data_IF_603410572731
#
_entry.id   IF_603410572731
#
_cell.length_a   1.000
_cell.length_b   1.000
_cell.length_c   1.000
_cell.angle_alpha   90.00
_cell.angle_beta   90.00
_cell.angle_gamma   90.00
#
_symmetry.space_group_name_H-M   'P 1'
#
loop_
_entity.id
_entity.type
_entity.pdbx_description
1 polymer ?
#
# COMPACT_ATOMS: atom_id res chain seq x y z
N UNK A 1 -18.21 -28.90 -10.66
CA UNK A 1 -18.20 -28.27 -9.72
C UNK A 1 -16.86 -27.60 -9.32
N UNK A 2 -16.97 -26.43 -9.34
CA UNK A 2 -15.56 -25.85 -9.30
C UNK A 2 -14.85 -25.63 -7.91
N UNK A 3 -14.06 -26.64 -7.88
CA UNK A 3 -13.28 -26.61 -6.76
C UNK A 3 -12.74 -25.34 -6.23
N UNK A 4 -13.09 -25.16 -5.15
CA UNK A 4 -13.07 -23.70 -4.48
C UNK A 4 -11.04 -23.77 -3.99
N UNK A 5 -10.48 -22.73 -5.25
CA UNK A 5 -9.28 -22.65 -4.56
C UNK A 5 -9.29 -21.44 -3.61
N UNK A 6 -7.88 -22.19 -2.85
CA UNK A 6 -7.43 -21.19 -1.51
C UNK A 6 -6.19 -20.55 -2.11
N UNK A 7 -6.07 -19.06 -2.02
CA UNK A 7 -5.00 -18.03 -2.36
C UNK A 7 -4.43 -17.69 -1.71
N UNK A 8 -3.34 -17.14 -1.07
CA UNK A 8 -2.43 -16.86 -0.75
C UNK A 8 -1.83 -15.37 -1.33
N UNK A 9 -1.95 -14.23 -1.00
CA UNK A 9 -1.33 -12.81 -1.34
C UNK A 9 -0.33 -12.53 -0.31
N UNK A 10 0.88 -11.71 -0.50
CA UNK A 10 2.35 -11.72 0.45
C UNK A 10 2.43 -10.29 -0.48
N UNK A 11 1.92 -9.53 0.70
CA UNK A 11 2.98 -8.15 0.73
C UNK A 11 3.07 -7.23 2.22
N UNK A 12 4.15 -7.61 2.91
CA UNK A 12 4.41 -6.68 4.46
C UNK A 12 4.26 -5.92 4.53
N UNK A 13 5.21 -4.81 3.13
CA UNK A 13 5.20 -3.72 3.43
C UNK A 13 5.09 -3.08 2.13
N UNK A 14 5.54 -2.02 1.77
CA UNK A 14 5.02 -0.44 2.50
C UNK A 14 3.53 -0.50 2.33
N UNK A 15 3.52 0.91 3.33
CA UNK A 15 1.97 1.09 3.02
C UNK A 15 1.31 1.85 1.70
N UNK A 16 2.23 2.24 0.99
CA UNK A 16 1.65 2.48 -0.76
C UNK A 16 1.70 1.07 -1.45
N UNK A 17 2.56 0.61 -1.32
CA UNK A 17 2.72 -0.62 -1.70
C UNK A 17 1.81 -2.06 -1.77
N UNK A 18 1.35 -1.53 -0.25
CA UNK A 18 -0.39 -2.39 0.48
C UNK A 18 -1.21 -1.55 -0.66
N UNK A 19 -1.75 -0.51 -0.10
CA UNK A 19 -2.57 -0.16 -1.17
C UNK A 19 -2.37 -0.38 -2.77
N UNK A 20 -1.36 -0.24 -3.40
CA UNK A 20 -1.43 -0.51 -4.84
C UNK A 20 -1.72 -2.34 -5.29
N UNK A 21 -0.99 -3.31 -4.21
CA UNK A 21 -1.41 -4.70 -3.75
C UNK A 21 -2.99 -5.17 -4.20
N UNK A 22 -3.82 -3.86 -4.05
CA UNK A 22 -5.12 -4.26 -4.03
C UNK A 22 -5.79 -4.38 -5.13
N UNK A 23 -4.86 -3.85 -6.07
CA UNK A 23 -5.23 -3.60 -7.40
C UNK A 23 -4.87 -5.20 -7.83
N UNK A 24 -4.11 -5.97 -8.18
CA UNK A 24 -3.79 -7.25 -8.36
C UNK A 24 -4.98 -8.27 -7.78
N UNK A 25 -5.14 -7.77 -6.09
CA UNK A 25 -6.09 -8.38 -5.26
C UNK A 25 -7.45 -8.34 -5.78
N UNK A 26 -7.89 -7.27 -7.03
CA UNK A 26 -9.27 -6.91 -7.27
C UNK A 26 -9.05 -8.39 -8.49
N UNK A 27 -8.35 -8.34 -9.27
CA UNK A 27 -7.81 -8.90 -10.78
C UNK A 27 -7.76 -10.51 -9.80
N UNK A 28 -7.40 -10.78 -9.10
CA UNK A 28 -7.61 -12.26 -8.97
C UNK A 28 -8.83 -12.56 -7.98
N UNK A 29 -9.79 -12.05 -7.53
CA UNK A 29 -11.07 -12.08 -7.03
C UNK A 29 -11.87 -12.19 -8.31
N UNK A 30 -11.91 -11.06 -9.03
CA UNK A 30 -12.62 -11.59 -10.84
C UNK A 30 -12.42 -12.91 -11.04
N UNK A 31 -11.16 -13.17 -11.52
CA UNK A 31 -10.80 -14.83 -12.40
C UNK A 31 -11.26 -15.44 -11.34
N UNK A 32 -11.27 -15.55 -9.93
CA UNK A 32 -11.63 -16.47 -9.10
C UNK A 32 -12.64 -16.00 -8.03
N UNK A 33 -13.97 -15.50 -8.44
CA UNK A 33 -15.07 -15.20 -7.64
C UNK A 33 -15.19 -16.47 -6.88
N UNK A 34 -15.13 -17.40 -6.60
CA UNK A 34 -15.41 -18.73 -5.27
C UNK A 34 -14.13 -18.94 -4.91
N UNK A 35 -13.12 -18.20 -4.65
CA UNK A 35 -12.04 -18.93 -4.38
C UNK A 35 -12.12 -18.00 -2.80
N UNK A 36 -11.35 -18.65 -2.21
CA UNK A 36 -10.87 -18.11 -0.46
C UNK A 36 -9.43 -17.17 -0.58
N UNK A 37 -9.72 -16.20 -0.22
CA UNK A 37 -8.34 -15.25 -0.43
C UNK A 37 -7.49 -14.81 0.48
N UNK A 38 -6.61 -15.33 1.02
CA UNK A 38 -5.94 -14.73 1.98
C UNK A 38 -4.84 -13.51 1.76
N UNK A 39 -4.94 -13.06 2.56
CA UNK A 39 -3.84 -11.34 2.36
C UNK A 39 -2.47 -11.81 3.72
N UNK A 40 -1.43 -12.02 3.46
CA UNK A 40 -0.35 -11.41 4.77
C UNK A 40 0.30 -10.55 4.32
N UNK A 41 0.20 -10.15 5.65
CA UNK A 41 0.83 -8.98 5.72
C UNK A 41 1.60 -8.29 7.30
N UNK A 42 2.13 -7.00 7.65
CA UNK A 42 2.52 -6.79 9.06
C UNK A 42 1.31 -6.39 9.49
N UNK A 43 1.34 -7.00 10.93
CA UNK A 43 0.29 -6.32 12.15
C UNK A 43 -0.21 -4.72 11.28
N UNK A 44 0.67 -3.72 11.62
CA UNK A 44 0.49 -2.28 11.55
C UNK A 44 -0.14 -2.39 10.15
N UNK A 45 -0.27 -2.54 9.10
CA UNK A 45 -1.36 -2.35 8.24
C UNK A 45 -2.68 -3.19 8.18
N UNK A 46 -2.13 -4.54 9.16
CA UNK A 46 -3.92 -4.99 8.58
C UNK A 46 -4.96 -4.16 8.85
N UNK A 47 -5.85 -2.96 9.33
CA UNK A 47 -6.51 -2.01 9.05
C UNK A 47 -6.69 -1.76 7.93
N UNK A 48 -5.79 -1.07 7.23
CA UNK A 48 -5.68 -1.09 5.68
C UNK A 48 -6.73 -2.02 4.90
N UNK A 49 -6.84 -3.28 5.37
CA UNK A 49 -7.35 -4.01 4.62
C UNK A 49 -8.74 -5.14 5.57
N UNK A 50 -8.25 -4.40 6.49
CA UNK A 50 -9.78 -5.28 7.19
C UNK A 50 -11.14 -5.64 6.54
N UNK A 51 -11.79 -4.27 6.02
CA UNK A 51 -12.80 -4.17 5.58
C UNK A 51 -12.73 -4.36 3.76
N UNK A 52 -11.41 -4.76 3.25
CA UNK A 52 -11.47 -5.00 2.00
C UNK A 52 -12.14 -6.12 0.95
N UNK A 53 -13.55 -5.99 0.50
CA UNK A 53 -14.32 -7.25 -0.26
C UNK A 53 -13.34 -8.01 -1.04
N UNK A 54 -12.68 -7.95 -1.13
CA UNK A 54 -11.52 -9.39 -2.09
C UNK A 54 -10.54 -10.02 -1.20
N UNK A 55 -10.84 -9.75 0.37
CA UNK A 55 -10.01 -11.14 1.49
C UNK A 55 -10.80 -11.18 2.14
N UNK A 56 -10.62 -12.19 2.53
CA UNK A 56 -11.62 -13.66 3.29
C UNK A 56 -10.73 -13.37 4.26
N UNK A 57 -9.11 -13.21 4.67
CA UNK A 57 -8.54 -13.17 5.91
C UNK A 57 -7.73 -12.95 5.66
N UNK A 58 -6.74 -12.11 6.75
CA UNK A 58 -5.88 -11.64 6.63
C UNK A 58 -5.02 -12.16 7.89
N UNK A 59 -3.72 -12.41 7.05
CA UNK A 59 -2.49 -13.38 7.83
C UNK A 59 -1.83 -12.60 8.37
N UNK A 60 -1.74 -11.99 10.08
CA UNK A 60 -1.11 -10.62 10.44
C UNK A 60 0.56 -11.34 10.84
N UNK A 61 1.53 -10.75 10.62
CA UNK A 61 2.98 -10.87 10.78
C UNK A 61 3.69 -10.16 11.13
N UNK A 62 3.96 -10.58 12.49
CA UNK A 62 4.70 -9.81 13.48
C UNK A 62 6.38 -9.67 13.11
N UNK A 63 7.08 -8.87 12.48
CA UNK A 63 8.77 -8.78 12.37
C UNK A 63 9.71 -9.16 13.25
N UNK A 64 8.96 -9.10 14.50
CA UNK A 64 9.80 -9.00 16.11
C UNK A 64 9.95 -10.50 16.36
N UNK A 65 9.47 -11.12 15.97
CA UNK A 65 9.25 -12.64 16.58
C UNK A 65 10.93 -13.33 15.49
N UNK A 66 11.47 -13.09 14.82
CA UNK A 66 12.82 -12.80 14.36
C UNK A 66 12.63 -14.80 12.91
N UNK A 67 13.83 -15.25 13.58
CA UNK A 67 13.54 -16.63 12.77
C UNK A 67 12.03 -17.70 12.80
N UNK A 68 12.21 -17.85 14.37
CA UNK A 68 11.38 -18.34 14.85
C UNK A 68 10.07 -17.88 14.02
N UNK A 69 9.75 -16.98 14.42
CA UNK A 69 8.29 -16.37 13.76
C UNK A 69 8.25 -16.95 11.89
N UNK A 70 9.84 -16.69 11.56
CA UNK A 70 9.27 -17.00 9.98
C UNK A 70 9.44 -18.54 9.72
N UNK A 71 9.80 -19.46 10.44
CA UNK A 71 9.56 -21.06 10.68
C UNK A 71 7.94 -21.18 10.69
N UNK A 72 7.13 -20.66 11.72
CA UNK A 72 6.10 -21.01 12.42
C UNK A 72 5.18 -20.76 10.97
N UNK A 73 5.18 -19.72 9.95
CA UNK A 73 4.55 -18.82 9.12
C UNK A 73 5.18 -19.57 7.77
N UNK A 74 5.51 -20.51 7.92
CA UNK A 74 6.44 -21.16 6.72
C UNK A 74 5.27 -22.55 6.85
N UNK A 75 5.43 -23.03 8.33
CA UNK A 75 4.56 -24.17 8.64
C UNK A 75 3.43 -23.92 8.26
N UNK A 76 3.04 -22.92 8.43
CA UNK A 76 1.61 -22.69 8.50
C UNK A 76 1.32 -22.29 7.62
N UNK A 77 1.87 -21.88 6.27
CA UNK A 77 1.55 -21.72 5.08
C UNK A 77 1.73 -22.95 4.36
N UNK A 78 2.75 -24.02 4.40
CA UNK A 78 2.62 -25.12 4.21
C UNK A 78 1.00 -26.23 4.70
N UNK A 79 0.76 -26.25 5.82
CA UNK A 79 -0.48 -26.74 6.45
C UNK A 79 -2.00 -26.21 5.41
N UNK A 80 -1.86 -25.11 5.34
CA UNK A 80 -3.09 -24.55 5.21
C UNK A 80 -3.46 -25.11 3.92
N UNK A 81 -2.78 -25.54 2.57
CA UNK A 81 -2.82 -26.05 1.51
C UNK A 81 -3.05 -24.91 0.33
N UNK A 82 -2.65 -23.81 0.42
CA UNK A 82 -3.01 -22.90 -0.64
C UNK A 82 -2.98 -23.72 -2.05
N UNK A 83 -3.34 -23.61 -3.16
CA UNK A 83 -3.53 -23.83 -4.30
C UNK A 83 -2.87 -23.61 -5.35
N UNK A 84 -2.58 -21.84 -4.62
CA UNK A 84 -1.77 -21.10 -5.13
C UNK A 84 -1.46 -19.63 -4.42
N UNK A 85 -0.10 -19.09 -4.34
CA UNK A 85 0.64 -18.20 -3.50
C UNK A 85 1.17 -17.05 -5.02
N UNK A 86 0.80 -15.66 -4.61
CA UNK A 86 1.62 -14.85 -5.01
C UNK A 86 1.94 -13.87 -4.21
N UNK A 87 3.87 -14.04 -4.45
CA UNK A 87 4.67 -13.72 -3.76
C UNK A 87 4.59 -11.80 -4.21
N UNK A 88 4.01 -11.28 -3.95
CA UNK A 88 3.90 -9.33 -4.30
C UNK A 88 5.43 -8.66 -3.46
N UNK A 89 5.77 -9.34 -2.57
CA UNK A 89 6.85 -9.10 -1.82
C UNK A 89 8.28 -9.44 -2.18
N UNK A 90 8.84 -10.66 -2.49
CA UNK A 90 9.80 -11.13 -3.43
C UNK A 90 11.15 -10.40 -2.70
N UNK A 91 10.75 -10.89 -0.90
CA UNK A 91 12.35 -10.60 -0.19
C UNK A 91 12.15 -11.92 0.74
N UNK A 92 13.94 -11.83 1.06
CA UNK A 92 14.13 -13.08 1.44
C UNK A 92 13.49 -13.52 2.72
N UNK A 93 12.95 -12.80 3.75
CA UNK A 93 11.40 -13.67 4.68
C UNK A 93 9.95 -13.84 3.84
N UNK A 94 9.76 -13.48 2.57
CA UNK A 94 8.82 -14.47 2.32
C UNK A 94 9.23 -15.59 1.21
N UNK A 95 10.02 -15.38 0.75
CA UNK A 95 11.04 -16.51 0.22
C UNK A 95 11.22 -17.60 1.19
N UNK A 96 11.18 -17.59 2.55
CA UNK A 96 11.42 -18.94 3.67
C UNK A 96 9.83 -18.75 3.58
N UNK A 97 9.13 -18.09 3.95
CA UNK A 97 8.05 -18.42 3.80
C UNK A 97 7.50 -19.36 2.79
N UNK A 98 7.91 -19.24 1.94
CA UNK A 98 7.15 -19.69 0.04
C UNK A 98 8.21 -20.93 0.26
N UNK A 99 9.15 -21.50 1.22
CA UNK A 99 10.25 -22.05 0.72
C UNK A 99 9.65 -23.93 0.68
N UNK A 100 9.93 -24.54 -0.27
CA UNK A 100 9.13 -25.95 0.28
C UNK A 100 8.01 -26.28 -0.25
N UNK A 101 7.21 -24.92 -0.79
CA UNK A 101 5.89 -25.18 -1.42
C UNK A 101 5.71 -26.10 -2.45
N UNK A 102 4.65 -27.19 -2.61
CA UNK A 102 4.55 -28.10 -3.93
C UNK A 102 3.38 -27.20 -4.53
N UNK A 103 2.62 -26.38 -4.10
CA UNK A 103 1.97 -25.74 -4.93
C UNK A 103 2.43 -24.74 -5.85
N UNK A 104 1.84 -24.03 -7.04
CA UNK A 104 2.13 -22.85 -8.16
C UNK A 104 2.23 -22.05 -6.98
N UNK A 105 3.31 -21.08 -7.55
CA UNK A 105 4.61 -20.15 -6.38
C UNK A 105 4.55 -19.16 -7.75
N UNK A 106 3.59 -17.91 -7.49
CA UNK A 106 4.64 -16.77 -8.79
C UNK A 106 5.09 -15.70 -8.01
N UNK A 107 6.26 -15.17 -8.32
CA UNK A 107 6.40 -13.85 -7.41
C UNK A 107 6.97 -12.55 -8.65
N UNK A 108 6.53 -11.60 -7.78
CA UNK A 108 6.76 -10.50 -8.45
C UNK A 108 8.48 -9.70 -8.86
N UNK A 109 8.90 -9.47 -10.30
CA UNK A 109 10.32 -9.60 -10.87
C UNK A 109 10.40 -7.96 -10.35
N UNK A 110 11.06 -7.66 -9.20
CA UNK A 110 11.77 -6.33 -9.14
C UNK A 110 12.91 -6.12 -9.79
N UNK A 111 12.74 -4.84 -10.99
CA UNK A 111 13.69 -3.98 -11.61
C UNK A 111 14.89 -3.69 -10.82
N UNK A 112 15.52 -4.59 -9.94
CA UNK A 112 17.03 -4.38 -9.28
C UNK A 112 18.07 -3.72 -9.86
N UNK A 113 18.32 -4.07 -10.85
CA UNK A 113 19.57 -3.70 -11.45
C UNK A 113 18.70 -2.36 -12.12
N UNK A 114 18.34 -2.49 -12.86
CA UNK A 114 17.54 -1.04 -13.37
C UNK A 114 17.40 0.25 -12.50
N UNK A 115 16.87 0.05 -11.12
CA UNK A 115 17.41 1.08 -9.68
C UNK A 115 18.62 1.30 -9.60
N UNK A 116 19.57 0.13 -9.37
CA UNK A 116 21.05 -0.13 -9.16
C UNK A 116 21.78 0.77 -9.78
N UNK A 117 21.43 1.17 -11.46
CA UNK A 117 22.04 1.51 -12.77
C UNK A 117 21.00 3.44 -12.18
N UNK A 118 19.84 3.34 -12.14
CA UNK A 118 19.78 5.02 -12.02
C UNK A 118 20.39 5.44 -10.45
N UNK A 119 20.81 4.87 -10.00
CA UNK A 119 20.87 5.17 -8.37
C UNK A 119 22.01 5.51 -8.37
N UNK A 120 23.18 4.58 -8.84
CA UNK A 120 24.51 5.02 -8.67
C UNK A 120 25.68 5.69 -10.13
N UNK A 121 24.63 5.50 -11.13
CA UNK A 121 24.82 6.14 -12.36
C UNK A 121 24.16 7.02 -13.31
N UNK A 122 22.72 7.67 -12.70
CA UNK A 122 21.68 8.16 -13.50
C UNK A 122 21.39 7.73 -14.42
N UNK A 123 21.50 6.20 -15.14
CA UNK A 123 20.82 5.82 -16.07
C UNK A 123 19.66 5.04 -15.87
N UNK A 124 18.84 5.68 -16.79
CA UNK A 124 17.26 5.51 -16.93
C UNK A 124 16.78 3.95 -17.72
N UNK A 125 17.34 3.28 -17.61
CA UNK A 125 16.77 1.61 -18.27
C UNK A 125 15.41 1.21 -17.91
N UNK A 126 14.36 2.15 -17.18
CA UNK A 126 12.56 1.65 -17.12
C UNK A 126 12.53 1.87 -18.32
N UNK A 127 11.47 1.37 -18.70
CA UNK A 127 10.25 1.62 -19.92
C UNK A 127 9.45 2.68 -19.85
N UNK A 128 9.42 3.41 -20.35
CA UNK A 128 8.31 4.93 -20.36
C UNK A 128 7.22 4.39 -19.89
N UNK A 129 6.61 3.57 -19.72
CA UNK A 129 5.14 2.91 -19.14
C UNK A 129 4.90 2.25 -17.97
N UNK A 130 6.27 2.11 -17.46
CA UNK A 130 7.11 1.43 -15.99
C UNK A 130 5.92 1.74 -14.88
N UNK A 131 5.21 0.83 -14.74
CA UNK A 131 4.29 1.39 -13.15
C UNK A 131 4.52 0.34 -12.20
N UNK A 132 4.33 0.33 -11.02
CA UNK A 132 4.20 -0.95 -10.17
C UNK A 132 3.12 -1.27 -10.00
N UNK A 133 1.89 -1.31 -10.45
CA UNK A 133 0.88 -1.75 -10.54
C UNK A 133 0.77 -2.77 -11.53
N UNK A 134 1.48 -2.27 -12.75
CA UNK A 134 1.57 -3.44 -13.64
C UNK A 134 2.99 -4.28 -13.43
N UNK A 135 3.73 -4.19 -13.28
CA UNK A 135 4.88 -4.87 -12.26
C UNK A 135 4.08 -6.02 -11.49
N UNK A 136 2.95 -5.45 -10.86
CA UNK A 136 2.07 -6.52 -9.77
C UNK A 136 1.32 -7.32 -10.57
N UNK A 137 0.78 -6.98 -11.35
CA UNK A 137 -0.28 -7.58 -12.40
C UNK A 137 0.46 -8.63 -13.39
N UNK A 138 1.73 -8.43 -13.95
CA UNK A 138 2.89 -9.68 -14.05
C UNK A 138 2.95 -10.34 -13.26
N UNK A 139 2.71 -10.56 -12.52
CA UNK A 139 2.83 -11.59 -11.26
C UNK A 139 2.02 -12.59 -11.73
N UNK A 140 0.84 -12.17 -11.83
CA UNK A 140 -0.55 -12.96 -12.21
C UNK A 140 -0.53 -13.23 -13.88
N UNK A 141 0.26 -13.48 -14.15
CA UNK A 141 0.40 -13.47 -16.23
C UNK A 141 -0.10 -14.81 -16.15
N UNK A 142 -0.08 -15.88 -16.08
CA UNK A 142 -0.72 -16.96 -15.74
C UNK A 142 -2.07 -17.38 -15.95
N UNK A 143 -3.09 -16.33 -15.53
CA UNK A 143 -4.19 -16.43 -15.05
C UNK A 143 -5.09 -15.64 -16.05
N UNK A 144 -4.85 -14.40 -16.57
CA UNK A 144 -5.09 -13.50 -17.21
C UNK A 144 -4.85 -13.38 -18.62
N UNK A 145 -5.50 -13.22 -19.77
CA UNK A 145 -5.28 -12.05 -20.77
C UNK A 145 -5.59 -10.53 -20.57
N UNK A 146 -4.68 -9.84 -20.11
CA UNK A 146 -4.86 -8.50 -19.31
C UNK A 146 -5.45 -7.31 -20.76
N UNK A 147 -7.00 -7.42 -20.57
CA UNK A 147 -7.46 -6.67 -21.24
C UNK A 147 -6.75 -5.36 -20.69
N UNK A 148 -6.36 -4.31 -21.68
CA UNK A 148 -5.30 -3.16 -21.08
C UNK A 148 -5.40 -1.98 -20.01
N UNK A 149 -6.43 -2.37 -19.21
CA UNK A 149 -6.56 -1.41 -18.37
C UNK A 149 -6.58 -2.23 -16.92
N UNK A 150 -5.71 -2.07 -16.19
CA UNK A 150 -5.69 -2.41 -14.44
C UNK A 150 -6.22 -2.27 -13.90
N UNK A 151 -7.27 -2.29 -12.66
CA UNK A 151 -7.99 -1.66 -12.25
C UNK A 151 -7.39 -0.99 -11.04
N UNK A 152 -8.11 0.75 -10.67
CA UNK A 152 -7.25 1.10 -9.97
C UNK A 152 -7.04 0.45 -8.37
N UNK A 153 -6.19 0.71 -8.15
CA UNK A 153 -6.44 0.62 -6.26
C UNK A 153 -7.20 0.66 -5.47
N UNK A 154 -7.58 0.59 -4.71
CA UNK A 154 -9.25 0.37 -3.88
C UNK A 154 -8.67 0.41 -2.00
N UNK A 155 -9.03 1.27 -1.52
CA UNK A 155 -9.13 1.05 -0.03
C UNK A 155 -11.00 1.02 0.59
N UNK A 156 -11.13 0.38 1.36
CA UNK A 156 -12.16 -0.26 1.81
C UNK A 156 -12.43 1.30 3.07
N UNK A 157 -13.83 1.96 3.51
CA UNK A 157 -13.71 2.74 4.65
C UNK A 157 -15.19 2.57 5.17
N UNK A 158 -15.11 2.20 6.30
CA UNK A 158 -16.39 1.83 7.08
C UNK A 158 -17.32 2.70 7.35
N UNK A 159 -18.69 2.73 7.44
CA UNK A 159 -19.35 3.74 7.65
C UNK A 159 -19.01 3.90 9.41
N UNK A 160 -18.37 3.15 10.13
CA UNK A 160 -18.21 3.60 11.72
C UNK A 160 -16.91 4.92 11.48
N UNK A 161 -15.72 4.21 10.59
CA UNK A 161 -14.45 5.60 10.24
C UNK A 161 -15.28 6.58 9.51
N UNK A 162 -15.57 6.23 8.57
CA UNK A 162 -16.74 7.93 8.16
C UNK A 162 -17.43 8.34 8.86
N UNK A 163 -17.85 7.85 10.03
CA UNK A 163 -18.37 8.47 10.85
C UNK A 163 -17.51 9.33 12.32
N UNK A 164 -16.71 8.39 12.31
CA UNK A 164 -15.61 9.06 13.08
C UNK A 164 -15.09 10.63 12.83
N UNK A 165 -14.28 10.23 11.02
CA UNK A 165 -13.69 11.27 10.88
C UNK A 165 -14.68 12.31 10.37
N UNK A 166 -15.71 12.11 10.00
CA UNK A 166 -17.00 13.72 9.91
C UNK A 166 -16.94 14.16 11.40
N UNK A 167 -17.01 13.41 12.58
CA UNK A 167 -17.23 14.28 13.45
C UNK A 167 -15.83 15.13 13.69
N UNK A 168 -14.52 14.47 13.55
CA UNK A 168 -13.32 14.98 13.85
C UNK A 168 -13.53 16.25 13.14
N UNK A 169 -13.66 16.07 11.60
CA UNK A 169 -13.56 17.05 10.53
C UNK A 169 -14.48 18.13 10.68
N UNK A 170 -16.11 18.13 11.31
CA UNK A 170 -16.85 18.66 12.05
C UNK A 170 -16.30 19.27 13.77
N UNK A 171 -15.85 18.90 14.41
CA UNK A 171 -15.44 19.67 15.86
C UNK A 171 -14.61 20.73 15.28
N UNK A 172 -14.07 20.40 14.29
CA UNK A 172 -12.67 21.61 13.27
C UNK A 172 -12.98 22.64 12.93
N UNK A 173 -14.50 22.54 12.87
CA UNK A 173 -15.74 23.55 11.86
C UNK A 173 -15.05 23.59 10.61
N UNK A 174 -14.72 22.36 9.51
CA UNK A 174 -14.54 21.98 8.26
C UNK A 174 -16.07 21.38 8.04
N UNK A 175 -17.05 21.93 7.40
CA UNK A 175 -18.26 22.05 7.31
C UNK A 175 -18.37 21.86 5.49
N UNK A 176 -17.20 22.47 4.99
CA UNK A 176 -17.45 22.75 3.34
C UNK A 176 -15.80 21.61 2.89
N UNK A 177 -15.66 22.08 1.50
CA UNK A 177 -15.17 21.35 0.80
C UNK A 177 -13.39 21.94 1.36
N UNK A 178 -12.29 21.16 1.62
CA UNK A 178 -11.21 21.50 2.22
C UNK A 178 -10.08 20.88 1.22
N UNK A 179 -8.80 21.67 1.30
CA UNK A 179 -7.70 21.05 0.57
C UNK A 179 -6.56 20.28 1.79
N UNK A 180 -6.00 19.25 1.41
CA UNK A 180 -5.63 18.53 2.55
C UNK A 180 -4.22 18.66 1.83
N UNK A 181 -3.34 19.16 2.54
CA UNK A 181 -1.70 19.07 2.34
C UNK A 181 -1.25 17.91 3.51
N UNK A 182 -0.33 16.81 2.91
CA UNK A 182 0.63 15.89 3.35
C UNK A 182 2.26 16.02 2.91
N UNK A 183 2.18 16.58 4.10
CA UNK A 183 3.85 17.18 3.53
C UNK A 183 5.09 15.96 4.14
N UNK A 184 4.46 15.03 4.90
CA UNK A 184 5.18 14.27 5.58
C UNK A 184 5.91 12.79 4.60
N UNK A 185 7.23 12.75 4.79
CA UNK A 185 7.43 11.49 4.02
C UNK A 185 8.38 10.38 4.99
N UNK A 186 8.74 9.09 4.23
CA UNK A 186 9.38 8.67 5.43
C UNK A 186 10.85 8.74 5.17
N UNK A 187 11.38 9.10 4.03
CA UNK A 187 12.70 8.83 3.45
C UNK A 187 12.68 11.03 3.05
N UNK A 188 14.02 11.20 3.15
CA UNK A 188 14.43 13.08 3.18
C UNK A 188 14.10 13.28 1.98
N UNK A 189 15.01 12.42 0.71
CA UNK A 189 15.29 12.60 -0.66
C UNK A 189 13.20 12.53 -1.35
N UNK A 190 12.46 12.21 -1.09
CA UNK A 190 11.14 12.21 -1.16
C UNK A 190 10.03 13.63 -0.71
N UNK A 191 11.14 14.28 0.31
CA UNK A 191 10.01 15.38 1.26
C UNK A 191 10.43 16.54 0.79
N UNK A 192 9.77 17.41 0.20
CA UNK A 192 9.68 18.96 -0.53
C UNK A 192 10.29 19.63 0.13
N UNK A 193 10.39 21.13 0.46
CA UNK A 193 10.77 22.11 1.37
C UNK A 193 9.71 22.25 2.49
N UNK A 194 10.49 23.03 3.75
CA UNK A 194 9.24 23.42 4.40
C UNK A 194 8.72 24.86 3.95
N UNK A 195 10.12 25.77 3.32
CA UNK A 195 9.55 26.90 2.71
C UNK A 195 8.15 27.18 1.73
N UNK A 196 8.58 26.24 1.05
CA UNK A 196 7.98 25.92 -0.75
C UNK A 196 6.56 25.27 -0.18
N UNK A 197 6.12 24.82 0.91
CA UNK A 197 4.98 24.11 1.13
C UNK A 197 4.14 25.33 1.70
N UNK A 198 5.29 26.35 2.67
CA UNK A 198 4.77 27.81 3.27
C UNK A 198 3.81 28.42 2.02
N UNK A 199 5.18 28.23 1.03
CA UNK A 199 4.28 29.41 -0.10
C UNK A 199 3.46 28.87 -0.70
N UNK A 200 2.92 27.65 -0.91
CA UNK A 200 1.48 27.32 -1.41
C UNK A 200 0.53 27.34 -0.39
N UNK A 201 0.79 27.13 0.81
CA UNK A 201 -0.67 27.05 1.73
C UNK A 201 -0.65 29.00 1.81
N UNK A 202 -0.06 29.88 1.61
CA UNK A 202 -0.16 31.41 1.71
C UNK A 202 -0.90 31.45 -0.11
N UNK A 203 -0.49 30.76 -0.90
CA UNK A 203 -0.90 31.26 -2.32
C UNK A 203 -2.52 30.58 -2.22
N UNK A 204 -2.34 29.70 -1.48
CA UNK A 204 -3.99 28.67 -1.55
C UNK A 204 -5.05 29.71 -0.83
N UNK A 205 -4.23 30.27 0.54
CA UNK A 205 -5.26 31.01 1.49
C UNK A 205 -5.66 32.66 0.60
N UNK A 206 -4.93 33.00 -0.36
CA UNK A 206 -5.24 33.83 -0.95
C UNK A 206 -6.18 33.74 -2.27
N UNK A 207 -6.21 32.70 -2.81
CA UNK A 207 -6.60 32.52 -4.13
C UNK A 207 -8.02 31.44 -3.76
N UNK A 208 -8.42 30.77 -2.05
CA UNK A 208 -9.69 30.27 -2.63
C UNK A 208 -9.78 30.37 -1.25
N UNK A 209 -11.51 30.29 -1.11
CA UNK A 209 -12.38 30.27 0.30
C UNK A 209 -12.16 28.76 1.08
N UNK A 210 -11.13 28.03 0.34
CA UNK A 210 -11.35 26.15 1.22
C UNK A 210 -10.23 26.87 2.09
N UNK A 211 -10.21 25.97 3.49
CA UNK A 211 -9.27 25.85 4.46
C UNK A 211 -8.61 24.75 3.81
N UNK A 212 -7.04 24.63 4.27
CA UNK A 212 -5.85 24.12 3.82
C UNK A 212 -5.91 23.56 5.54
N UNK A 213 -6.11 21.76 5.73
CA UNK A 213 -5.88 21.36 6.37
C UNK A 213 -4.49 19.95 6.16
N UNK A 214 -3.07 20.28 7.39
CA UNK A 214 -2.09 19.64 7.28
C UNK A 214 -2.58 18.25 7.69
N UNK A 215 -2.48 17.09 6.92
CA UNK A 215 -1.81 16.08 7.78
C UNK A 215 -0.67 15.33 8.16
N UNK A 216 -0.33 14.37 9.15
CA UNK A 216 0.97 14.06 9.74
C UNK A 216 1.16 13.39 10.79
N UNK A 217 1.79 12.81 10.61
CA UNK A 217 2.35 12.05 12.34
C UNK A 217 3.02 12.67 13.00
N UNK A 218 2.88 12.41 14.29
CA UNK A 218 3.66 12.87 15.20
C UNK A 218 4.96 13.14 15.16
N UNK A 219 6.02 12.61 14.57
CA UNK A 219 7.27 12.25 14.14
C UNK A 219 7.68 13.16 12.51
N UNK A 220 6.52 13.74 11.80
CA UNK A 220 6.83 14.79 10.68
C UNK A 220 7.01 15.88 11.22
N UNK A 221 8.25 16.24 11.78
CA UNK A 221 8.92 17.96 11.61
C UNK A 221 8.66 18.76 10.96
N UNK A 222 8.63 18.24 9.60
CA UNK A 222 8.02 19.18 8.79
C UNK A 222 6.99 20.27 8.97
N UNK A 223 5.63 19.20 9.66
CA UNK A 223 5.04 20.06 9.58
C UNK A 223 4.48 20.78 10.69
N UNK A 224 5.42 21.16 11.86
CA UNK A 224 5.79 22.02 13.30
C UNK A 224 6.48 23.25 11.96
N UNK A 225 7.62 23.01 11.10
CA UNK A 225 8.30 23.92 10.27
C UNK A 225 7.04 24.94 9.42
N UNK A 226 6.26 24.15 8.71
CA UNK A 226 5.51 25.00 8.14
C UNK A 226 4.55 26.17 8.80
N UNK A 227 4.02 25.28 9.75
CA UNK A 227 3.17 25.84 10.71
C UNK A 227 3.82 27.21 11.38
N UNK A 228 5.14 27.36 11.91
CA UNK A 228 5.63 28.23 12.44
C UNK A 228 6.33 29.51 11.34
N UNK A 229 6.11 28.95 10.02
CA UNK A 229 6.21 30.25 8.47
C UNK A 229 5.04 30.32 8.10
N UNK A 230 3.70 29.95 8.74
CA UNK A 230 2.29 30.59 8.34
C UNK A 230 1.73 30.66 9.28
N UNK A 231 2.53 31.51 10.65
CA UNK A 231 1.50 31.58 11.89
C UNK A 231 0.33 32.73 11.68
N UNK A 232 0.69 33.14 10.72
CA UNK A 232 -0.41 34.70 10.50
C UNK A 232 -1.52 34.02 9.64
N UNK A 233 -1.34 32.74 9.32
CA UNK A 233 -2.63 32.13 8.76
C UNK A 233 -3.19 30.96 9.49
N UNK A 234 -3.09 30.92 10.68
CA UNK A 234 -3.79 29.79 11.41
C UNK A 234 -4.47 30.22 12.02
N UNK A 235 -5.85 30.33 12.52
CA UNK A 235 -6.73 30.31 13.36
C UNK A 235 -6.92 29.07 14.69
#
# INVERSE_FOLDING_TARGET
MTRHRKILIIRFSSIGDIVIATSPLQTVRQAFPGSEIHFMTLDRYVPLLECHPGIDRIISFDPTTGFIGLLHFKNYVQSNGYDQVYDLHNSLRSRIICRGLTTELSRVEKPRMSRFLLFQFHWNTFEKDFSTSAMYHECLSGILEFDNKLPPPKLTVTRAEQTVARRMLESHGLRNSFIVLIPGAAWAQKQWFADRYAAVVEKLSHNTDRTVVMLGSKNDSICGEILKLNRDLID
#
